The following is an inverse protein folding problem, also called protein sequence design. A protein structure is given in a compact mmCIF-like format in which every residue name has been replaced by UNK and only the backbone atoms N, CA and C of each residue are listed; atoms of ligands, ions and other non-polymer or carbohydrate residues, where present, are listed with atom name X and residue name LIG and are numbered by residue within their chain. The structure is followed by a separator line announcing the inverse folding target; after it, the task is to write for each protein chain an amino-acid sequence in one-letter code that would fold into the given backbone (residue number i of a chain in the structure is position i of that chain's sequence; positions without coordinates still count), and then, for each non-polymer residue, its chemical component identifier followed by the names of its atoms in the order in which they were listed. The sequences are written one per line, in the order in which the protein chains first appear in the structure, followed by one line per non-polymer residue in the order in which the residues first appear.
data_IF_385911286700
#
_entry.id   IF_385911286700
#
_cell.length_a   1.000
_cell.length_b   1.000
_cell.length_c   1.000
_cell.angle_alpha   90.00
_cell.angle_beta   90.00
_cell.angle_gamma   90.00
#
_symmetry.space_group_name_H-M   'P 1'
#
loop_
_entity.id
_entity.type
_entity.pdbx_description
1 polymer ?
#
# COMPACT_ATOMS: atom_id res chain seq x y z
N UNK A 1 -14.82 -33.80 -9.88
CA UNK A 1 -15.86 -32.42 -10.37
C UNK A 1 -15.03 -31.14 -10.82
N UNK A 2 -15.26 -30.91 -11.89
CA UNK A 2 -14.82 -30.07 -12.41
C UNK A 2 -15.05 -28.57 -12.92
N UNK A 3 -14.46 -27.98 -13.27
CA UNK A 3 -14.81 -26.39 -13.33
C UNK A 3 -15.68 -25.72 -14.33
N UNK A 4 -16.07 -27.19 -15.48
CA UNK A 4 -17.32 -26.94 -16.35
C UNK A 4 -18.60 -27.00 -15.62
N UNK A 5 -18.92 -27.71 -14.43
CA UNK A 5 -20.17 -27.63 -13.44
C UNK A 5 -20.47 -26.50 -12.67
N UNK A 6 -19.71 -25.35 -12.61
CA UNK A 6 -19.81 -24.24 -12.00
C UNK A 6 -20.38 -23.21 -12.85
N UNK A 7 -20.01 -22.67 -14.41
CA UNK A 7 -20.47 -22.36 -15.10
C UNK A 7 -22.04 -22.69 -15.55
N UNK A 8 -22.31 -23.72 -15.31
CA UNK A 8 -23.44 -24.23 -15.87
C UNK A 8 -24.85 -23.44 -15.11
N UNK A 9 -24.48 -23.71 -13.71
CA UNK A 9 -25.23 -23.48 -12.85
C UNK A 9 -25.84 -21.75 -12.11
N UNK A 10 -24.44 -21.08 -12.55
CA UNK A 10 -24.96 -19.86 -12.44
C UNK A 10 -25.64 -18.63 -13.66
N UNK A 11 -25.90 -19.31 -15.30
CA UNK A 11 -26.81 -18.85 -15.89
C UNK A 11 -28.31 -19.06 -15.70
N UNK A 12 -28.84 -19.10 -14.79
CA UNK A 12 -30.19 -19.72 -14.55
C UNK A 12 -30.85 -17.91 -13.70
N UNK A 13 -30.16 -17.93 -12.76
CA UNK A 13 -30.56 -16.52 -11.86
C UNK A 13 -30.62 -15.42 -12.81
N UNK A 14 -29.57 -15.18 -13.13
CA UNK A 14 -29.78 -13.80 -13.90
C UNK A 14 -30.76 -13.99 -15.23
N UNK A 15 -31.53 -14.46 -14.76
CA UNK A 15 -32.73 -14.86 -15.94
C UNK A 15 -34.08 -14.61 -15.40
N UNK A 16 -34.61 -14.03 -14.22
CA UNK A 16 -35.60 -13.59 -13.59
C UNK A 16 -36.24 -12.79 -14.55
N UNK A 17 -37.35 -13.14 -15.55
CA UNK A 17 -37.94 -12.85 -15.85
C UNK A 17 -39.01 -13.98 -16.93
N UNK A 18 -40.35 -13.66 -16.41
CA UNK A 18 -41.43 -14.94 -16.21
C UNK A 18 -41.31 -15.36 -17.46
N UNK A 19 -42.40 -16.21 -18.00
CA UNK A 19 -42.38 -17.22 -18.85
C UNK A 19 -43.80 -16.28 -19.76
N UNK A 20 -43.64 -16.10 -20.77
CA UNK A 20 -44.28 -15.59 -22.00
C UNK A 20 -43.93 -16.24 -22.83
N UNK A 21 -45.46 -17.21 -23.14
CA UNK A 21 -45.15 -17.43 -24.57
C UNK A 21 -44.72 -16.43 -25.76
N UNK A 22 -43.79 -17.44 -26.03
CA UNK A 22 -42.83 -16.57 -27.82
C UNK A 22 -41.49 -16.65 -27.45
N UNK A 23 -40.79 -18.27 -27.03
CA UNK A 23 -39.02 -18.00 -26.49
C UNK A 23 -37.92 -18.54 -27.84
N UNK A 24 -38.03 -17.27 -28.49
CA UNK A 24 -36.65 -17.79 -29.54
C UNK A 24 -35.68 -16.51 -29.41
N UNK A 25 -36.08 -15.26 -29.00
CA UNK A 25 -34.92 -14.01 -29.72
C UNK A 25 -33.91 -13.86 -27.90
N UNK A 26 -35.04 -13.61 -27.03
CA UNK A 26 -33.94 -13.28 -25.93
C UNK A 26 -32.87 -13.82 -25.04
N UNK A 27 -33.26 -15.59 -25.15
CA UNK A 27 -32.23 -16.34 -24.61
C UNK A 27 -30.64 -16.40 -25.84
N UNK A 28 -30.91 -15.91 -27.08
CA UNK A 28 -29.92 -15.63 -27.98
C UNK A 28 -28.93 -14.62 -28.03
N UNK A 29 -29.89 -13.53 -27.73
CA UNK A 29 -29.01 -12.24 -27.24
C UNK A 29 -27.93 -12.64 -25.71
N UNK A 30 -28.86 -12.92 -24.75
CA UNK A 30 -28.22 -13.14 -23.55
C UNK A 30 -26.49 -13.94 -23.60
N UNK A 31 -26.69 -15.28 -24.23
CA UNK A 31 -25.52 -15.63 -24.51
C UNK A 31 -24.68 -15.00 -25.66
N UNK A 32 -24.84 -14.27 -26.23
CA UNK A 32 -24.04 -13.28 -27.42
C UNK A 32 -23.15 -12.21 -26.06
N UNK A 33 -23.80 -11.54 -25.20
CA UNK A 33 -23.61 -10.89 -24.69
C UNK A 33 -22.45 -10.86 -23.37
N UNK A 34 -23.18 -12.81 -23.12
CA UNK A 34 -22.08 -13.27 -22.00
C UNK A 34 -20.46 -13.65 -22.83
N UNK A 35 -20.57 -14.16 -24.00
CA UNK A 35 -19.17 -14.34 -24.65
C UNK A 35 -18.66 -13.30 -24.82
N UNK A 36 -19.25 -12.11 -25.36
CA UNK A 36 -18.65 -10.52 -25.47
C UNK A 36 -17.98 -10.34 -24.23
N UNK A 37 -18.58 -10.50 -23.37
CA UNK A 37 -18.15 -9.66 -21.94
C UNK A 37 -16.58 -11.08 -21.48
N UNK A 38 -16.82 -12.06 -21.97
CA UNK A 38 -15.83 -13.18 -21.66
C UNK A 38 -14.63 -12.72 -22.28
N UNK A 39 -14.75 -12.87 -23.68
CA UNK A 39 -13.89 -12.25 -24.93
C UNK A 39 -13.11 -10.53 -24.41
N UNK A 40 -13.81 -10.06 -23.36
CA UNK A 40 -13.30 -8.77 -23.07
C UNK A 40 -12.61 -8.47 -22.02
N UNK A 41 -12.54 -9.79 -21.47
CA UNK A 41 -12.30 -10.04 -19.73
C UNK A 41 -10.75 -11.17 -20.00
N UNK A 42 -10.94 -11.78 -21.06
CA UNK A 42 -9.80 -12.46 -21.64
C UNK A 42 -9.08 -11.39 -22.15
N UNK A 43 -8.97 -10.79 -22.78
CA UNK A 43 -8.26 -9.40 -23.98
C UNK A 43 -7.66 -8.82 -22.62
N UNK A 44 -8.12 -8.47 -21.93
CA UNK A 44 -7.77 -7.54 -20.50
C UNK A 44 -6.88 -8.56 -19.80
N UNK A 45 -7.09 -9.67 -19.44
CA UNK A 45 -6.24 -11.06 -18.41
C UNK A 45 -4.82 -11.38 -19.71
N UNK A 46 -4.60 -11.12 -20.75
CA UNK A 46 -3.69 -11.41 -21.82
C UNK A 46 -2.77 -10.11 -21.73
N UNK A 47 -3.36 -9.01 -21.96
CA UNK A 47 -2.82 -7.56 -21.54
C UNK A 47 -2.06 -7.18 -20.54
N UNK A 48 -2.71 -7.41 -19.61
CA UNK A 48 -2.25 -7.34 -17.93
C UNK A 48 -1.06 -8.46 -18.13
N UNK A 49 -0.98 -9.63 -18.47
CA UNK A 49 -0.35 -10.41 -18.30
C UNK A 49 1.27 -9.74 -19.21
N UNK A 50 0.92 -9.34 -19.81
CA UNK A 50 1.95 -8.86 -21.29
C UNK A 50 2.67 -7.67 -20.43
N UNK A 51 2.02 -6.76 -20.22
CA UNK A 51 2.71 -5.86 -19.47
C UNK A 51 3.42 -6.27 -18.00
N UNK A 52 3.19 -7.16 -17.30
CA UNK A 52 3.64 -7.83 -15.98
C UNK A 52 5.11 -8.28 -16.80
N UNK A 53 5.08 -9.31 -17.81
CA UNK A 53 6.12 -9.55 -18.63
C UNK A 53 7.15 -8.82 -19.07
N UNK A 54 6.66 -7.86 -19.70
CA UNK A 54 7.32 -6.46 -20.26
C UNK A 54 8.46 -5.65 -18.74
N UNK A 55 7.68 -5.50 -17.96
CA UNK A 55 8.27 -4.74 -17.02
C UNK A 55 9.18 -5.67 -16.42
N UNK A 56 8.85 -6.83 -16.08
CA UNK A 56 10.07 -7.75 -15.26
C UNK A 56 11.44 -7.69 -16.52
N UNK A 57 10.77 -7.59 -17.69
CA UNK A 57 12.12 -7.99 -18.73
C UNK A 57 12.89 -6.75 -18.86
N UNK A 58 12.60 -5.49 -18.46
CA UNK A 58 12.96 -4.22 -18.77
C UNK A 58 14.14 -3.71 -16.93
N UNK A 59 13.76 -4.48 -16.34
CA UNK A 59 14.02 -4.98 -15.03
C UNK A 59 15.64 -5.42 -14.79
N UNK A 60 15.06 -6.84 -15.77
CA UNK A 60 15.93 -7.82 -16.00
C UNK A 60 17.25 -7.44 -16.76
N UNK A 61 17.00 -6.49 -18.01
CA UNK A 61 17.33 -5.64 -18.90
C UNK A 61 18.21 -4.74 -18.35
N UNK A 62 18.15 -3.70 -17.16
CA UNK A 62 18.44 -2.71 -16.65
C UNK A 62 19.66 -3.73 -15.78
N UNK A 63 19.41 -4.39 -14.80
CA UNK A 63 20.06 -5.02 -14.06
C UNK A 63 21.29 -5.65 -14.53
N UNK A 64 20.68 -6.58 -15.88
CA UNK A 64 22.08 -6.78 -16.55
C UNK A 64 23.03 -6.16 -17.06
N UNK A 65 22.94 -4.40 -17.17
CA UNK A 65 23.74 -3.30 -17.66
C UNK A 65 24.28 -3.08 -16.28
N UNK A 66 24.18 -2.99 -15.21
CA UNK A 66 24.98 -2.58 -14.18
C UNK A 66 25.89 -3.57 -13.24
N UNK A 67 25.29 -4.49 -13.47
CA UNK A 67 26.27 -5.75 -12.85
C UNK A 67 25.70 -5.83 -11.25
N UNK A 68 24.53 -4.89 -10.98
CA UNK A 68 24.03 -5.22 -9.24
C UNK A 68 22.34 -4.18 -9.37
N UNK A 69 21.62 -5.18 -8.95
CA UNK A 69 20.45 -4.59 -8.15
C UNK A 69 20.64 -3.69 -7.08
N UNK A 70 20.23 -2.33 -7.49
CA UNK A 70 20.25 -1.90 -6.13
C UNK A 70 18.27 -1.15 -5.98
N UNK A 71 17.69 -2.22 -5.09
CA UNK A 71 16.46 -1.95 -4.49
C UNK A 71 16.70 -0.94 -3.05
N UNK A 72 16.06 0.23 -2.88
CA UNK A 72 15.89 0.89 -2.13
C UNK A 72 15.27 -0.11 -0.88
N UNK A 73 15.98 -0.43 0.02
CA UNK A 73 15.57 -1.44 1.59
C UNK A 73 14.85 -0.15 2.19
N UNK A 74 13.54 -0.85 2.34
CA UNK A 74 12.61 0.49 3.21
C UNK A 74 13.88 0.43 5.15
N UNK A 75 13.09 1.66 5.33
CA UNK A 75 14.16 1.61 6.67
C UNK A 75 13.29 0.02 7.26
N UNK A 76 14.31 -0.41 8.90
CA UNK A 76 13.91 -1.40 9.06
C UNK A 76 12.40 -0.91 10.75
N UNK A 77 11.65 -1.43 10.37
CA UNK A 77 10.33 -0.98 11.48
C UNK A 77 11.20 -1.49 12.94
N UNK A 78 10.39 -0.45 14.08
CA UNK A 78 10.90 -0.08 15.20
C UNK A 78 10.17 0.05 16.06
N UNK A 79 9.77 -0.89 17.16
CA UNK A 79 8.73 -0.42 18.17
C UNK A 79 9.12 0.75 19.02
N UNK A 80 8.30 1.71 19.09
CA UNK A 80 8.06 2.87 19.61
C UNK A 80 7.36 2.87 20.47
N UNK A 81 7.19 3.93 21.35
CA UNK A 81 6.44 4.56 22.19
C UNK A 81 6.43 6.18 21.58
N UNK A 82 5.01 6.77 22.21
CA UNK A 82 5.11 8.14 22.27
C UNK A 82 4.33 9.07 22.99
N UNK A 83 4.16 10.46 22.91
CA UNK A 83 4.11 11.18 23.87
C UNK A 83 3.51 12.89 23.33
N UNK A 84 2.75 13.18 23.91
CA UNK A 84 1.83 14.16 23.29
C UNK A 84 2.93 15.81 23.82
N UNK A 85 3.27 16.05 22.73
CA UNK A 85 3.81 17.59 23.25
C UNK A 85 3.26 18.93 21.87
N UNK A 86 2.70 19.92 22.98
CA UNK A 86 1.33 21.07 22.67
C UNK A 86 0.62 20.61 21.54
N UNK A 87 -0.12 19.54 21.42
CA UNK A 87 -1.01 18.82 20.78
C UNK A 87 -0.68 18.04 19.47
N UNK A 88 0.63 17.84 19.51
CA UNK A 88 1.32 16.77 18.71
C UNK A 88 2.07 15.44 19.23
N UNK A 89 1.55 14.76 18.20
CA UNK A 89 2.31 13.65 18.74
C UNK A 89 3.78 13.25 18.54
N UNK A 90 4.76 13.16 19.27
CA UNK A 90 6.30 12.70 19.09
C UNK A 90 6.36 11.23 19.48
N UNK A 91 7.28 10.56 18.71
CA UNK A 91 7.57 9.09 19.31
C UNK A 91 9.04 9.09 19.60
N UNK A 92 9.56 7.95 20.46
CA UNK A 92 10.46 7.91 20.70
C UNK A 92 11.07 6.39 20.97
N UNK A 93 11.75 5.96 21.20
CA UNK A 93 12.49 4.41 21.04
C UNK A 93 11.74 4.03 22.64
N UNK A 94 11.17 2.58 22.39
CA UNK A 94 10.56 1.84 24.22
C UNK A 94 11.90 1.57 25.32
N UNK A 95 13.06 1.76 24.66
CA UNK A 95 14.69 1.66 25.32
C UNK A 95 15.53 2.54 24.68
N UNK A 96 16.48 3.57 25.68
CA UNK A 96 17.08 4.34 25.92
C UNK A 96 18.42 4.07 25.06
N UNK A 97 18.89 5.03 23.76
CA UNK A 97 19.78 4.23 22.87
C UNK A 97 19.41 3.49 21.75
N UNK A 98 17.91 2.91 21.54
CA UNK A 98 17.19 2.52 20.44
C UNK A 98 17.44 3.21 19.08
N UNK A 99 17.31 2.63 18.17
CA UNK A 99 17.00 3.52 16.79
C UNK A 99 15.27 3.41 16.06
N UNK A 100 14.45 4.33 16.18
CA UNK A 100 13.53 4.23 15.51
C UNK A 100 13.10 4.80 13.77
N UNK A 101 14.70 5.01 13.42
CA UNK A 101 14.99 5.12 12.18
C UNK A 101 14.00 6.31 11.78
N UNK A 102 13.22 5.89 10.48
CA UNK A 102 11.99 6.98 10.12
C UNK A 102 10.88 6.05 10.18
N UNK A 103 10.35 5.12 10.66
CA UNK A 103 9.81 4.35 11.08
C UNK A 103 8.09 4.91 11.41
N UNK A 104 8.53 6.24 12.97
CA UNK A 104 7.97 6.88 12.86
C UNK A 104 8.86 8.39 12.93
N UNK A 105 7.47 9.13 12.99
CA UNK A 105 7.99 10.88 13.18
C UNK A 105 6.73 12.20 13.52
N UNK A 106 7.08 12.74 14.07
CA UNK A 106 8.08 13.83 14.24
C UNK A 106 8.98 12.67 15.92
N UNK A 107 9.94 12.54 15.52
CA UNK A 107 10.69 11.48 16.91
C UNK A 107 11.70 12.41 17.87
N UNK A 108 12.02 12.08 18.60
CA UNK A 108 13.34 12.33 19.83
C UNK A 108 13.92 10.63 20.22
N UNK A 109 15.09 11.18 20.66
CA UNK A 109 16.18 10.53 21.45
C UNK A 109 15.57 9.25 22.44
N UNK A 110 14.76 9.78 23.29
CA UNK A 110 14.68 8.75 24.54
C UNK A 110 13.17 9.80 24.66
N UNK A 111 12.07 9.11 26.04
CA UNK A 111 11.13 10.03 26.51
C UNK A 111 11.38 11.35 27.27
N UNK A 112 12.38 11.22 28.11
CA UNK A 112 13.04 12.26 29.10
C UNK A 112 13.09 13.35 28.21
N UNK A 113 13.55 13.81 26.44
CA UNK A 113 13.96 14.41 26.05
C UNK A 113 12.44 15.38 25.60
N UNK A 114 11.16 14.65 26.39
CA UNK A 114 10.05 15.45 25.60
C UNK A 114 9.90 16.69 26.72
N UNK A 115 10.27 16.43 27.77
CA UNK A 115 9.96 17.85 28.65
C UNK A 115 11.31 18.47 28.13
N UNK A 116 12.37 18.50 27.52
CA UNK A 116 13.12 18.99 27.36
C UNK A 116 13.11 20.23 25.68
N UNK A 117 12.03 19.72 25.32
CA UNK A 117 11.46 20.22 24.36
C UNK A 117 11.19 21.85 24.58
N UNK A 118 11.50 22.24 23.49
CA UNK A 118 11.17 23.93 22.69
C UNK A 118 11.17 24.26 21.52
N UNK A 119 10.14 25.43 21.21
CA UNK A 119 9.69 25.80 20.25
C UNK A 119 11.06 26.79 19.65
N UNK A 120 11.85 26.49 18.02
CA UNK A 120 12.60 27.59 17.57
C UNK A 120 11.98 28.71 17.52
N UNK A 121 11.06 28.95 17.11
CA UNK A 121 10.36 30.43 16.90
C UNK A 121 8.92 30.62 17.44
N UNK A 122 8.47 31.22 17.20
CA UNK A 122 6.72 31.63 17.38
C UNK A 122 5.85 30.74 16.96
N UNK A 123 5.91 29.55 15.66
CA UNK A 123 4.77 29.10 15.61
C UNK A 123 5.54 27.55 15.13
N UNK A 124 5.16 26.33 15.33
CA UNK A 124 4.93 25.38 15.38
C UNK A 124 5.60 24.84 14.10
N UNK A 125 5.58 25.63 12.64
CA UNK A 125 6.50 25.70 11.66
C UNK A 125 8.01 26.00 11.52
N UNK A 126 8.10 26.88 12.82
CA UNK A 126 9.82 26.93 12.83
C UNK A 126 10.39 25.77 13.39
N UNK A 127 9.44 24.59 14.03
CA UNK A 127 10.10 23.35 14.54
C UNK A 127 10.52 23.40 16.24
N UNK A 128 10.94 22.07 16.57
CA UNK A 128 11.22 22.01 17.73
C UNK A 128 12.71 21.78 18.04
N UNK A 129 13.31 22.31 19.49
CA UNK A 129 14.63 21.85 19.53
C UNK A 129 14.56 21.63 20.82
N UNK A 130 15.92 20.35 21.61
CA UNK A 130 15.95 20.15 22.84
C UNK A 130 16.67 21.64 23.79
N UNK A 131 16.31 21.97 24.93
CA UNK A 131 17.11 22.88 25.44
C UNK A 131 18.16 22.43 25.32
N UNK A 132 19.34 23.64 25.10
CA UNK A 132 20.32 23.87 25.72
C UNK A 132 20.40 23.15 26.94
N UNK A 133 21.39 22.41 27.19
CA UNK A 133 21.88 22.15 28.92
C UNK A 133 23.20 23.18 28.88
N UNK A 134 23.12 23.95 29.34
CA UNK A 134 24.84 24.59 29.99
C UNK A 134 25.43 23.29 30.32
N UNK A 135 26.59 22.89 29.60
CA UNK A 135 27.39 21.74 30.35
C UNK A 135 28.85 23.17 30.62
N UNK A 136 28.68 23.21 32.44
CA UNK A 136 29.98 24.19 32.58
C UNK A 136 31.10 23.37 32.88
N UNK A 137 31.89 23.06 31.80
CA UNK A 137 33.15 22.32 31.68
C UNK A 137 33.82 22.73 32.83
N UNK A 138 33.86 22.23 34.38
CA UNK A 138 35.03 22.13 35.18
C UNK A 138 36.45 21.76 34.64
#
# INVERSE_FOLDING_TARGET
YGAGDLCINLIPEISGGKEGRGGRPVKVAGVLFSVILLILLLSGLVRGIRMYASDDKRMALETGITGYIVSQRDYPEAYCDSGEWEGMKIYYPVNEGEQIWYHAFPAILYRGNLDGMERRGSSIRDGFRLKQVEVDLL
#
